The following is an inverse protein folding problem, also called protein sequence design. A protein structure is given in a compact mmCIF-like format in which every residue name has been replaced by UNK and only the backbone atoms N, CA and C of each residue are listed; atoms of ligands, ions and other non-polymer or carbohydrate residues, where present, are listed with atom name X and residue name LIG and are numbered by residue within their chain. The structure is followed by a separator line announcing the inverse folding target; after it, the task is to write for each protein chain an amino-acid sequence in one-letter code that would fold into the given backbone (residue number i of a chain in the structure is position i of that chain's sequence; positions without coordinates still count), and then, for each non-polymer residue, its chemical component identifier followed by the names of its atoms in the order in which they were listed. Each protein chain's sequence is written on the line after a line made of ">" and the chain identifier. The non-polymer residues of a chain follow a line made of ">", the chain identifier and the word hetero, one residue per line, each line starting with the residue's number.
data_IF_366111672866
#
_entry.id   IF_366111672866
#
_cell.length_a   1.000
_cell.length_b   1.000
_cell.length_c   1.000
_cell.angle_alpha   90.00
_cell.angle_beta   90.00
_cell.angle_gamma   90.00
#
_symmetry.space_group_name_H-M   'P 1'
#
loop_
_entity.id
_entity.type
_entity.pdbx_description
1 polymer ?
#
# COMPACT_ATOMS: atom_id res chain seq x y z
N UNK A 1 -22.86 -8.49 -19.50
CA UNK A 1 -22.26 -7.47 -18.16
C UNK A 1 -20.94 -8.41 -17.46
N UNK A 2 -19.79 -7.53 -18.09
CA UNK A 2 -18.49 -8.08 -17.73
C UNK A 2 -18.42 -8.10 -15.88
N UNK A 3 -18.55 -9.02 -15.14
CA UNK A 3 -17.67 -9.39 -14.12
C UNK A 3 -16.62 -9.02 -14.16
N UNK A 4 -15.71 -7.38 -14.05
CA UNK A 4 -14.76 -7.28 -13.33
C UNK A 4 -14.76 -7.55 -11.93
N UNK A 5 -14.35 -8.52 -11.32
CA UNK A 5 -13.56 -8.76 -10.55
C UNK A 5 -13.11 -7.40 -9.52
N UNK A 6 -13.44 -6.51 -8.89
CA UNK A 6 -12.76 -5.00 -8.25
C UNK A 6 -11.99 -6.06 -7.28
N UNK A 7 -10.39 -6.56 -8.16
CA UNK A 7 -9.59 -6.40 -6.59
C UNK A 7 -9.13 -5.13 -6.28
N UNK A 8 -8.36 -4.97 -5.16
CA UNK A 8 -7.72 -4.55 -4.47
C UNK A 8 -6.43 -4.84 -4.09
N UNK A 9 -5.46 -3.86 -3.62
CA UNK A 9 -4.33 -4.26 -2.97
C UNK A 9 -4.17 -4.26 -1.27
N UNK A 10 -3.91 -5.20 -0.36
CA UNK A 10 -3.48 -5.03 0.69
C UNK A 10 -2.49 -4.45 1.17
N UNK A 11 -1.60 -3.59 1.70
CA UNK A 11 -0.53 -3.74 1.87
C UNK A 11 0.11 -3.12 3.33
N UNK A 12 1.00 -4.06 4.16
CA UNK A 12 1.23 -3.62 5.81
C UNK A 12 2.47 -2.40 5.35
N UNK A 13 1.99 -1.45 6.17
CA UNK A 13 3.07 -0.08 6.24
C UNK A 13 3.13 0.18 7.39
N UNK A 14 4.38 0.67 7.83
CA UNK A 14 4.38 1.46 9.35
C UNK A 14 3.77 3.04 9.56
N UNK A 15 3.45 2.92 10.53
CA UNK A 15 2.48 4.06 10.97
C UNK A 15 3.17 5.38 10.31
N UNK A 16 3.96 5.56 10.69
CA UNK A 16 5.26 6.15 10.58
C UNK A 16 5.63 7.10 9.10
N UNK A 17 5.12 6.37 8.40
CA UNK A 17 5.49 6.13 7.35
C UNK A 17 4.20 6.48 6.26
N UNK A 18 2.83 5.83 6.89
CA UNK A 18 1.40 6.30 6.27
C UNK A 18 1.16 7.82 6.55
N UNK A 19 1.72 8.18 8.01
CA UNK A 19 1.74 9.69 8.50
C UNK A 19 2.76 10.58 7.62
N UNK A 20 3.70 10.28 7.77
CA UNK A 20 4.57 11.38 6.89
C UNK A 20 4.82 10.96 4.90
N UNK A 21 4.23 10.20 5.00
CA UNK A 21 3.71 9.41 3.26
C UNK A 21 2.39 10.66 3.31
N UNK A 22 1.45 11.02 4.26
CA UNK A 22 0.33 11.56 3.59
C UNK A 22 0.70 12.93 3.35
N UNK A 23 1.94 13.95 4.21
CA UNK A 23 2.33 14.93 3.93
C UNK A 23 3.01 15.19 2.42
N UNK A 24 3.59 13.71 1.90
CA UNK A 24 4.13 13.84 0.96
C UNK A 24 2.76 14.08 -0.40
N UNK A 25 2.01 13.00 -0.33
CA UNK A 25 1.20 12.81 -1.21
C UNK A 25 0.35 13.77 -1.31
N UNK A 26 0.16 14.74 -0.12
CA UNK A 26 -0.72 16.18 -0.25
C UNK A 26 -0.05 17.69 -1.22
N UNK A 27 1.23 17.55 -0.86
CA UNK A 27 1.99 17.98 -1.40
C UNK A 27 2.55 17.96 -2.98
N UNK A 28 2.64 16.79 -3.18
CA UNK A 28 3.40 15.98 -4.82
C UNK A 28 2.17 15.47 -5.52
N UNK A 29 1.34 15.31 -5.16
CA UNK A 29 -0.07 14.22 -5.36
C UNK A 29 -0.12 13.26 -5.49
N UNK A 30 1.05 12.49 -5.23
CA UNK A 30 1.58 11.10 -4.74
C UNK A 30 2.52 10.61 -3.63
N UNK A 31 2.60 9.88 -3.09
CA UNK A 31 4.07 9.24 -2.84
C UNK A 31 4.24 7.71 -2.82
N UNK A 32 5.36 7.24 -3.06
CA UNK A 32 6.20 5.93 -3.02
C UNK A 32 6.41 5.14 -1.96
N UNK A 33 5.87 4.18 -1.82
CA UNK A 33 6.27 2.99 -0.92
C UNK A 33 7.98 1.62 -1.08
N UNK A 34 8.77 1.92 -0.89
CA UNK A 34 9.50 0.73 -0.79
C UNK A 34 8.95 -0.58 -0.73
N UNK A 35 9.42 -1.53 -1.94
CA UNK A 35 9.33 -2.97 -1.70
C UNK A 35 10.09 -3.89 -2.19
N UNK A 36 10.38 -4.82 -1.65
CA UNK A 36 10.82 -6.06 -2.19
C UNK A 36 10.43 -7.09 -3.75
N UNK A 37 8.75 -6.69 -3.35
CA UNK A 37 7.88 -7.68 -4.17
C UNK A 37 7.35 -7.16 -5.52
N UNK A 38 8.84 -7.43 -6.38
CA UNK A 38 8.97 -7.09 -7.68
C UNK A 38 7.98 -7.66 -8.56
N UNK A 39 8.02 -9.12 -9.00
CA UNK A 39 7.08 -9.53 -8.97
C UNK A 39 5.28 -9.17 -9.16
N UNK A 40 4.96 -9.24 -7.55
CA UNK A 40 3.64 -8.75 -7.66
C UNK A 40 3.34 -7.67 -8.47
N UNK A 41 4.14 -6.21 -8.37
CA UNK A 41 3.80 -4.83 -8.54
C UNK A 41 4.07 -4.98 -10.22
N UNK A 42 4.97 -6.02 -10.74
CA UNK A 42 4.89 -5.77 -12.36
C UNK A 42 3.61 -6.93 -12.90
N UNK A 43 3.46 -7.81 -12.45
CA UNK A 43 2.42 -8.48 -12.51
C UNK A 43 1.20 -7.72 -12.20
N UNK A 44 0.73 -6.88 -11.58
CA UNK A 44 -0.08 -5.51 -10.80
C UNK A 44 -0.39 -4.81 -11.85
N UNK A 45 0.81 -4.53 -12.55
CA UNK A 45 0.85 -3.43 -13.46
C UNK A 45 0.68 -3.51 -15.14
N UNK A 46 0.35 -4.94 -14.95
CA UNK A 46 0.29 -5.24 -16.43
C UNK A 46 -1.44 -5.92 -16.37
N UNK A 47 -1.89 -6.22 -15.23
CA UNK A 47 -3.30 -6.97 -15.03
C UNK A 47 -3.99 -5.53 -14.96
N UNK A 48 -3.72 -4.20 -14.45
CA UNK A 48 -4.63 -3.22 -14.54
C UNK A 48 -4.61 -2.57 -15.61
N UNK A 49 -3.79 -2.79 -16.46
CA UNK A 49 -3.76 -2.43 -17.80
C UNK A 49 -3.68 -0.62 -18.02
N UNK A 50 -2.97 0.23 -16.97
CA UNK A 50 -3.17 1.58 -17.14
C UNK A 50 -4.29 1.74 -15.98
N UNK A 51 -5.17 1.00 -16.35
CA UNK A 51 -6.12 1.90 -14.68
C UNK A 51 -5.75 1.97 -13.14
N UNK A 52 -6.21 2.76 -12.36
CA UNK A 52 -6.27 2.74 -10.92
C UNK A 52 -7.07 1.21 -10.47
N UNK A 53 -6.03 1.22 -9.05
CA UNK A 53 -6.31 -0.01 -8.87
C UNK A 53 -6.47 0.74 -6.97
N UNK A 54 -7.23 0.00 -6.24
CA UNK A 54 -7.98 0.54 -4.86
C UNK A 54 -6.44 -0.21 -4.28
N UNK A 55 -5.82 0.43 -2.99
CA UNK A 55 -5.10 0.22 -2.08
C UNK A 55 -5.82 0.34 -0.74
N UNK A 56 -5.41 -0.96 0.37
CA UNK A 56 -5.83 -0.51 1.61
C UNK A 56 -4.24 -1.22 2.15
N UNK A 57 -4.28 0.01 3.25
CA UNK A 57 -3.16 0.00 4.12
C UNK A 57 -3.68 -0.55 6.07
N UNK A 58 -3.16 -1.76 6.16
CA UNK A 58 -3.00 -1.43 7.67
C UNK A 58 -1.91 -1.08 8.45
N UNK A 59 -1.83 -0.58 9.33
CA UNK A 59 -0.94 -0.03 10.21
C UNK A 59 0.22 -1.19 10.51
N UNK A 60 1.16 -1.88 9.98
CA UNK A 60 1.86 -3.07 10.68
C UNK A 60 2.69 -3.13 12.09
N UNK A 61 2.96 -1.87 12.40
CA UNK A 61 3.92 -1.14 13.62
C UNK A 61 3.24 -0.56 14.79
N UNK A 62 1.47 -0.78 14.76
CA UNK A 62 0.92 -0.03 16.07
C UNK A 62 0.07 -0.86 16.38
N UNK A 63 0.38 -0.60 18.27
CA UNK A 63 0.20 -1.82 19.24
C UNK A 63 -1.04 -1.41 19.95
N UNK A 64 -2.28 -2.33 19.90
CA UNK A 64 -3.15 -2.93 19.78
C UNK A 64 -4.32 -2.89 19.14
N UNK A 65 -5.12 -3.98 19.12
CA UNK A 65 -6.27 -4.44 18.35
C UNK A 65 -5.78 -5.46 17.17
N UNK A 66 -7.22 -6.06 16.99
CA UNK A 66 -7.00 -6.87 15.77
C UNK A 66 -6.88 -6.18 14.75
N UNK A 67 -5.57 -6.30 13.20
CA UNK A 67 -5.46 -5.55 12.70
C UNK A 67 -6.35 -5.49 11.47
N UNK A 68 -6.14 -4.09 11.00
CA UNK A 68 -7.93 -3.67 10.31
C UNK A 68 -7.45 -2.62 9.03
N UNK A 69 -7.87 -2.78 8.04
CA UNK A 69 -7.64 -1.33 7.24
C UNK A 69 -7.92 -0.19 7.71
N UNK A 70 -7.20 0.50 7.88
CA UNK A 70 -7.02 1.77 8.61
C UNK A 70 -6.53 3.02 7.69
N UNK A 71 -6.29 3.29 5.86
CA UNK A 71 -5.65 3.62 5.24
C UNK A 71 -6.31 3.54 3.70
N UNK A 72 -6.29 4.02 3.09
CA UNK A 72 -6.25 3.65 1.56
C UNK A 72 -5.81 4.38 0.17
N UNK A 73 -5.51 4.44 -0.93
CA UNK A 73 -5.11 5.21 -1.70
C UNK A 73 -5.55 4.73 -3.06
N UNK A 74 -4.74 4.97 -4.45
CA UNK A 74 -5.04 4.31 -5.30
C UNK A 74 -3.52 3.85 -5.67
N UNK A 75 -3.18 2.90 -6.50
CA UNK A 75 -2.41 2.50 -7.29
C UNK A 75 -1.75 2.59 -8.46
N UNK A 76 -0.64 4.13 -8.64
CA UNK A 76 -0.88 4.35 -10.18
C UNK A 76 0.20 3.65 -10.66
N UNK A 77 1.46 2.89 -10.06
CA UNK A 77 2.61 2.84 -11.14
C UNK A 77 3.83 2.35 -9.97
N UNK A 78 4.55 2.03 -10.64
CA UNK A 78 6.11 1.75 -10.09
C UNK A 78 7.14 2.11 -10.87
N UNK A 79 8.47 2.29 -10.03
CA UNK A 79 9.91 2.77 -10.48
C UNK A 79 11.15 1.44 -9.58
N UNK A 80 11.85 1.53 -10.73
CA UNK A 80 13.34 0.96 -9.82
C UNK A 80 14.18 2.01 -9.86
N UNK A 81 15.31 2.19 -8.38
CA UNK A 81 16.16 3.16 -8.48
C UNK A 81 17.23 3.63 -10.34
N UNK A 82 17.26 2.41 -10.82
CA UNK A 82 17.61 2.55 -12.17
C UNK A 82 17.71 4.05 -13.23
N UNK A 83 16.32 4.23 -13.12
CA UNK A 83 15.77 5.04 -13.92
C UNK A 83 15.36 6.45 -12.87
N UNK A 84 15.67 6.35 -12.18
CA UNK A 84 15.53 8.20 -11.32
C UNK A 84 16.78 8.80 -11.72
N UNK A 85 16.64 10.08 -11.78
CA UNK A 85 17.64 11.00 -11.71
C UNK A 85 17.58 11.18 -9.95
N UNK A 86 19.22 10.87 -9.73
CA UNK A 86 19.59 10.83 -8.34
C UNK A 86 18.96 12.22 -7.36
N UNK A 87 18.80 13.12 -8.24
CA UNK A 87 17.67 14.11 -7.67
C UNK A 87 16.42 14.00 -6.82
N UNK A 88 15.47 13.26 -7.81
CA UNK A 88 14.27 13.18 -7.41
C UNK A 88 14.24 11.49 -6.36
N UNK A 89 15.14 11.19 -6.16
CA UNK A 89 15.39 9.89 -5.52
C UNK A 89 14.56 9.69 -3.97
N UNK A 90 14.78 10.59 -3.00
CA UNK A 90 13.40 10.80 -2.04
C UNK A 90 12.21 11.96 -2.10
N UNK A 91 11.76 12.32 -3.62
CA UNK A 91 11.09 13.49 -3.63
C UNK A 91 9.21 13.17 -3.20
N UNK A 92 9.47 12.03 -3.96
CA UNK A 92 8.35 11.45 -3.15
C UNK A 92 8.15 9.82 -2.33
N UNK A 93 8.80 10.04 -1.68
CA UNK A 93 9.50 8.85 -0.39
C UNK A 93 8.84 9.82 1.10
N UNK A 94 8.09 8.94 1.81
CA UNK A 94 8.00 9.28 3.27
C UNK A 94 9.43 9.93 3.92
N UNK A 95 9.66 11.16 4.11
CA UNK A 95 10.68 11.21 4.57
C UNK A 95 11.11 10.60 6.08
N UNK A 96 10.30 9.66 6.71
CA UNK A 96 10.67 9.03 7.95
C UNK A 96 11.48 7.40 7.51
N UNK A 97 11.62 7.14 6.11
CA UNK A 97 12.31 6.22 5.26
C UNK A 97 13.99 6.45 5.49
N UNK A 98 14.12 7.63 5.60
CA UNK A 98 16.01 8.13 4.93
C UNK A 98 16.04 9.37 6.00
N UNK A 99 15.21 9.75 7.26
CA UNK A 99 15.58 10.71 8.13
C UNK A 99 15.60 10.04 9.25
N UNK A 100 16.76 10.60 10.01
CA UNK A 100 16.47 10.60 11.63
C UNK A 100 15.25 10.11 12.32
N UNK A 101 14.60 9.39 13.34
CA UNK A 101 15.68 9.00 14.73
C UNK A 101 16.07 7.46 13.69
N UNK A 102 15.02 7.03 13.45
CA UNK A 102 15.60 5.33 12.84
C UNK A 102 14.94 5.46 11.14
N UNK A 103 16.25 5.73 10.68
CA UNK A 103 16.23 5.73 8.77
C UNK A 103 15.63 4.16 8.60
N UNK A 104 15.23 3.71 7.20
CA UNK A 104 14.98 2.49 6.86
C UNK A 104 15.96 2.07 6.36
N UNK A 105 16.93 1.23 7.19
CA UNK A 105 17.70 0.43 6.58
C UNK A 105 18.15 -0.39 5.09
N UNK A 106 16.97 -0.46 5.09
CA UNK A 106 15.97 -2.03 4.06
C UNK A 106 16.59 -1.26 2.62
N UNK A 107 17.24 -2.12 1.70
CA UNK A 107 17.19 -1.79 0.48
C UNK A 107 16.30 -2.59 -0.26
N UNK A 108 15.47 -1.54 -0.91
CA UNK A 108 14.23 -1.70 -1.63
C UNK A 108 14.74 -2.35 -2.72
N UNK A 109 13.98 -3.19 -3.45
CA UNK A 109 13.94 -2.99 -4.64
C UNK A 109 13.47 -2.62 -6.03
N UNK A 110 12.45 -1.76 -5.54
CA UNK A 110 11.38 -0.64 -6.15
C UNK A 110 10.65 0.13 -5.36
N UNK A 111 10.19 1.51 -5.84
CA UNK A 111 9.31 1.81 -5.61
C UNK A 111 7.62 2.18 -6.06
N UNK A 112 6.91 2.11 -5.28
CA UNK A 112 5.63 1.46 -5.90
C UNK A 112 4.77 3.43 -5.86
N UNK A 113 3.91 3.66 -6.45
CA UNK A 113 3.33 5.08 -6.02
C UNK A 113 1.99 5.03 -5.89
N UNK A 114 1.71 6.05 -4.94
CA UNK A 114 0.24 5.76 -4.86
C UNK A 114 0.05 7.25 -4.65
N UNK A 115 -1.63 7.51 -5.23
CA UNK A 115 -2.48 8.90 -4.98
C UNK A 115 -3.38 8.60 -4.05
N UNK A 116 -3.75 9.99 -3.73
CA UNK A 116 -4.73 9.66 -2.45
C UNK A 116 -5.11 9.22 -1.24
N UNK A 117 -3.36 9.34 -1.14
CA UNK A 117 -3.74 8.54 0.71
C UNK A 117 -4.53 9.54 1.39
N UNK A 118 -5.24 8.79 2.15
CA UNK A 118 -6.15 9.14 2.77
C UNK A 118 -6.43 8.02 4.64
N UNK A 119 -6.38 8.56 5.76
CA UNK A 119 -6.45 7.67 6.83
C UNK A 119 -8.17 7.39 6.62
N UNK A 120 -8.74 6.02 6.67
CA UNK A 120 -10.05 5.68 6.73
C UNK A 120 -10.28 6.47 8.53
N UNK A 121 -11.18 6.61 8.80
CA UNK A 121 -11.29 7.31 10.26
C UNK A 121 -12.49 6.43 11.17
N UNK A 122 -11.89 6.38 12.34
CA UNK A 122 -12.24 4.70 13.09
C UNK A 122 -13.52 4.66 13.20
N UNK A 123 -14.13 3.27 13.55
CA UNK A 123 -15.50 3.22 13.61
C UNK A 123 -15.95 1.73 11.84
N UNK A 124 -16.99 2.01 11.94
CA UNK A 124 -17.48 1.18 10.95
C UNK A 124 -16.87 0.78 9.74
N UNK A 125 -16.18 2.23 9.40
CA UNK A 125 -15.23 2.00 8.25
C UNK A 125 -14.21 1.21 8.02
N UNK A 126 -13.59 0.95 8.98
CA UNK A 126 -12.49 -0.11 9.41
C UNK A 126 -12.74 -1.45 9.36
N UNK A 127 -12.25 -2.42 8.28
CA UNK A 127 -12.73 -3.85 8.10
C UNK A 127 -11.04 -4.30 8.49
N UNK A 128 -11.61 -4.84 9.65
CA UNK A 128 -10.68 -6.01 10.08
C UNK A 128 -10.43 -6.98 9.02
N UNK A 129 -9.08 -7.70 8.87
CA UNK A 129 -7.79 -8.35 7.67
C UNK A 129 -9.19 -9.86 7.55
N UNK A 130 -9.45 -10.29 8.62
CA UNK A 130 -9.99 -11.30 8.70
C UNK A 130 -11.38 -11.42 7.92
N UNK A 131 -12.05 -10.23 7.94
CA UNK A 131 -12.98 -10.18 7.25
C UNK A 131 -13.03 -10.04 5.75
N UNK A 132 -11.95 -9.69 5.44
CA UNK A 132 -11.46 -9.95 3.97
C UNK A 132 -11.21 -11.37 2.97
N UNK A 133 -11.32 -10.80 1.65
CA UNK A 133 -11.38 -11.81 0.76
C UNK A 133 -10.05 -11.93 -0.07
N UNK A 134 -9.32 -13.02 0.20
CA UNK A 134 -8.63 -13.18 -0.89
C UNK A 134 -9.19 -12.98 -2.74
N UNK A 135 -8.35 -12.14 -3.57
CA UNK A 135 -8.88 -12.44 -4.93
C UNK A 135 -8.72 -13.72 -5.38
N UNK A 136 -8.00 -14.54 -5.24
CA UNK A 136 -7.88 -15.87 -5.85
C UNK A 136 -8.17 -16.84 -4.73
N UNK A 137 -9.62 -17.11 -4.69
CA UNK A 137 -10.31 -17.64 -4.12
C UNK A 137 -11.65 -17.17 -3.25
N UNK A 138 -12.70 -18.07 -2.92
CA UNK A 138 -14.06 -17.61 -2.24
C UNK A 138 -13.77 -17.77 -0.45
N UNK A 139 -12.49 -17.62 0.27
CA UNK A 139 -12.12 -17.67 1.47
C UNK A 139 -11.97 -16.81 1.76
N UNK A 140 -12.32 -16.42 3.47
CA UNK A 140 -11.62 -14.94 4.07
C UNK A 140 -10.14 -15.14 4.25
N UNK A 141 -9.72 -14.30 4.87
CA UNK A 141 -7.92 -14.30 5.44
C UNK A 141 -8.75 -14.99 6.52
N UNK A 142 -7.05 -15.58 7.08
CA UNK A 142 -7.60 -16.38 8.44
C UNK A 142 -7.23 -15.19 9.72
N UNK A 143 -7.85 -16.09 10.74
CA UNK A 143 -8.04 -14.28 11.71
C UNK A 143 -6.60 -14.06 11.89
N UNK A 144 -5.70 -14.79 11.76
CA UNK A 144 -4.16 -14.44 12.50
C UNK A 144 -2.95 -14.70 11.63
N UNK A 145 -4.04 -14.34 10.18
CA UNK A 145 -3.03 -14.20 9.03
C UNK A 145 -2.59 -12.33 8.78
N UNK A 146 -1.55 -12.25 9.16
CA UNK A 146 -0.73 -10.83 9.09
C UNK A 146 0.44 -11.32 7.51
N UNK A 147 -0.06 -10.53 6.39
CA UNK A 147 0.61 -10.78 4.96
C UNK A 147 2.67 -9.60 5.22
N UNK A 148 2.74 -10.45 5.42
CA UNK A 148 4.25 -9.66 5.67
C UNK A 148 4.50 -8.61 4.34
N UNK A 149 3.88 -8.85 2.79
CA UNK A 149 4.08 -7.79 1.73
C UNK A 149 2.65 -7.71 1.20
N UNK A 150 2.55 -6.99 0.43
CA UNK A 150 1.03 -6.97 -0.45
C UNK A 150 0.82 -8.20 -0.77
N UNK A 151 -0.68 -8.12 -0.82
CA UNK A 151 -1.31 -9.18 -1.88
C UNK A 151 -2.56 -8.36 -2.45
N UNK A 152 -3.35 -9.58 -3.23
CA UNK A 152 -4.51 -8.86 -3.98
C UNK A 152 -5.53 -9.42 -3.16
N UNK A 153 -6.92 -8.71 -2.95
CA UNK A 153 -8.18 -8.89 -1.87
C UNK A 153 -9.50 -8.54 -3.22
N UNK A 154 -10.31 -9.13 -2.74
CA UNK A 154 -11.67 -8.25 -3.37
C UNK A 154 -11.74 -6.82 -2.81
N UNK A 155 -12.05 -5.98 -3.66
CA UNK A 155 -12.53 -5.05 -3.32
C UNK A 155 -13.50 -5.00 -2.40
N UNK A 156 -13.09 -4.20 -0.92
CA UNK A 156 -14.47 -4.08 0.11
C UNK A 156 -15.13 -2.87 0.13
N UNK A 157 -14.44 -1.74 -1.02
CA UNK A 157 -15.20 -0.53 -1.01
C UNK A 157 -15.49 0.67 -0.24
N UNK A 158 -14.16 0.63 0.50
CA UNK A 158 -14.49 1.30 1.57
C UNK A 158 -13.62 2.73 1.25
#
# INVERSE_FOLDING_TARGET
>A
MSNYNNFAVLAPVPLRHLQSGLEVCRREGKVAFGSNAFLFFHDLDNQRAGQPVPVYFYASHYPSGKPEISWKGIFIGFYNEENIPYTNKNQYRPPTTYQPPEPDTDTWSLFWEVADLAPIPEGPARIALYNLVADKGNKKLALNFLPQGPLLIRDPGV
#
